data_IF_884744000850
#
_entry.id   IF_884744000850
#
_cell.length_a   1.000
_cell.length_b   1.000
_cell.length_c   1.000
_cell.angle_alpha   90.00
_cell.angle_beta   90.00
_cell.angle_gamma   90.00
#
_symmetry.space_group_name_H-M   'P 1'
#
loop_
_entity.id
_entity.type
_entity.pdbx_description
1 polymer ?
#
# COMPACT_ATOMS: atom_id res chain seq x y z
N UNK A 1 2.83 28.43 13.21
CA UNK A 1 1.90 27.73 12.48
C UNK A 1 0.83 28.39 11.68
N UNK A 2 2.11 28.50 10.25
CA UNK A 2 1.35 29.25 9.24
C UNK A 2 1.78 27.85 8.06
N UNK A 3 1.07 27.68 6.80
CA UNK A 3 -0.08 28.74 6.15
C UNK A 3 -0.93 27.48 5.25
N UNK A 4 -2.02 27.75 5.34
CA UNK A 4 -3.17 27.03 3.83
C UNK A 4 -2.48 26.69 2.58
N UNK A 5 -2.36 25.60 2.55
CA UNK A 5 -2.84 25.19 0.48
C UNK A 5 -3.89 24.35 1.09
N UNK A 6 -4.97 24.51 0.79
CA UNK A 6 -6.14 23.96 0.04
C UNK A 6 -5.91 24.24 -1.39
N UNK A 7 -5.12 23.41 -2.07
CA UNK A 7 -4.84 23.39 -3.99
C UNK A 7 -3.98 23.10 -4.24
N UNK A 8 -3.66 21.77 -5.12
CA UNK A 8 -4.71 20.65 -5.87
C UNK A 8 -4.35 19.49 -5.89
N UNK A 9 -4.19 18.22 -5.26
CA UNK A 9 -3.95 16.83 -4.82
C UNK A 9 -4.12 16.49 -3.64
N UNK A 10 -4.04 14.79 -3.77
CA UNK A 10 -4.15 14.15 -2.47
C UNK A 10 -3.12 14.81 -0.99
N UNK A 11 -3.48 14.29 -0.11
CA UNK A 11 -2.38 14.76 1.20
C UNK A 11 -1.60 13.67 1.02
N UNK A 12 -0.41 13.80 2.28
CA UNK A 12 0.90 12.24 2.37
C UNK A 12 -0.44 11.77 2.86
N UNK A 13 -0.79 11.79 4.04
CA UNK A 13 -1.59 11.01 4.93
C UNK A 13 -2.72 9.83 4.08
N UNK A 14 -3.50 10.82 3.08
CA UNK A 14 -4.50 10.08 2.58
C UNK A 14 -3.69 9.96 1.15
N UNK A 15 -2.60 9.70 0.90
CA UNK A 15 -1.60 8.83 -0.28
C UNK A 15 -1.33 7.35 0.74
N UNK A 16 -0.31 8.00 1.95
CA UNK A 16 -0.15 6.75 2.48
C UNK A 16 -1.52 5.65 2.85
N UNK A 17 -2.08 6.07 3.27
CA UNK A 17 -3.56 5.33 3.78
C UNK A 17 -3.73 4.86 2.56
N UNK A 18 -4.44 5.36 1.45
CA UNK A 18 -4.76 4.53 0.22
C UNK A 18 -3.82 3.89 -0.31
N UNK A 19 -2.44 3.50 -0.18
CA UNK A 19 -1.70 2.45 -0.43
C UNK A 19 -1.81 1.77 0.44
N UNK A 20 -1.72 1.83 1.66
CA UNK A 20 -1.61 0.73 2.30
C UNK A 20 -2.89 0.02 2.29
N UNK A 21 -4.08 0.16 1.79
CA UNK A 21 -5.42 -0.32 2.37
C UNK A 21 -5.42 -0.83 0.84
N UNK A 22 -4.87 -0.68 -0.39
CA UNK A 22 -4.82 -1.07 -1.86
C UNK A 22 -3.98 -2.46 -1.10
N UNK A 23 -2.47 -2.46 -1.06
CA UNK A 23 -1.61 -3.65 -0.54
C UNK A 23 -2.09 -4.80 0.25
N UNK A 24 -3.14 -4.26 1.51
CA UNK A 24 -3.77 -4.91 2.27
C UNK A 24 -4.74 -5.97 1.53
N UNK A 25 -5.68 -4.78 0.47
CA UNK A 25 -6.75 -5.65 0.10
C UNK A 25 -5.95 -6.85 -0.97
N UNK A 26 -4.97 -7.03 -1.61
CA UNK A 26 -4.03 -7.65 -2.36
C UNK A 26 -4.01 -8.93 -1.79
N UNK A 27 -3.33 -8.76 -0.31
CA UNK A 27 -2.83 -9.89 0.76
C UNK A 27 -4.22 -10.68 0.63
N UNK A 28 -5.08 -9.77 1.22
CA UNK A 28 -6.48 -10.70 1.93
C UNK A 28 -7.32 -10.94 0.71
N UNK A 29 -7.01 -10.37 -0.40
CA UNK A 29 -7.80 -11.19 -2.03
C UNK A 29 -7.17 -13.24 -2.38
N UNK A 30 -5.56 -12.68 -2.01
CA UNK A 30 -4.96 -14.19 -2.01
C UNK A 30 -4.92 -14.86 -0.84
N UNK A 31 -4.93 -14.54 0.40
CA UNK A 31 -4.81 -15.22 1.64
C UNK A 31 -6.27 -14.77 2.69
N UNK A 32 -6.73 -16.05 3.28
CA UNK A 32 -7.23 -15.70 4.64
C UNK A 32 -7.02 -15.19 5.52
N UNK A 33 -7.51 -14.38 6.07
CA UNK A 33 -6.60 -13.63 7.34
C UNK A 33 -6.42 -14.50 8.24
N UNK A 34 -6.89 -15.45 8.64
CA UNK A 34 -6.62 -16.45 9.37
C UNK A 34 -5.23 -17.73 8.76
N UNK A 35 -5.04 -17.59 7.71
CA UNK A 35 -3.81 -18.41 7.05
C UNK A 35 -2.14 -17.14 6.90
N UNK A 36 -2.73 -15.93 7.14
CA UNK A 36 -1.56 -14.77 7.24
C UNK A 36 -0.85 -15.29 8.96
N UNK A 37 0.54 -15.54 9.13
CA UNK A 37 0.77 -15.54 10.14
C UNK A 37 1.32 -14.66 10.87
N UNK A 38 1.52 -13.53 9.72
CA UNK A 38 2.15 -11.97 10.03
C UNK A 38 2.07 -11.53 8.39
N UNK A 39 1.51 -10.18 9.33
CA UNK A 39 1.65 -8.93 7.58
C UNK A 39 2.05 -7.75 8.25
N UNK A 40 3.19 -7.38 7.61
CA UNK A 40 3.47 -5.92 7.90
C UNK A 40 3.50 -5.20 6.50
N UNK A 41 2.90 -3.93 6.90
CA UNK A 41 3.32 -2.98 5.31
C UNK A 41 3.23 -1.59 6.03
N UNK A 42 4.72 -1.17 5.63
CA UNK A 42 5.74 -0.13 5.49
C UNK A 42 5.37 0.81 4.58
N UNK A 43 4.91 1.45 4.56
CA UNK A 43 4.24 2.88 3.77
C UNK A 43 4.86 4.10 4.18
N UNK A 44 6.46 4.69 3.34
CA UNK A 44 6.46 6.08 3.64
C UNK A 44 6.30 7.21 2.12
N UNK A 45 5.83 7.97 2.61
CA UNK A 45 5.87 9.26 1.41
C UNK A 45 6.37 10.17 1.97
N UNK A 46 7.71 10.79 1.15
CA UNK A 46 8.48 11.70 1.60
C UNK A 46 8.91 12.83 0.11
N UNK A 47 8.85 13.91 -0.11
CA UNK A 47 9.09 14.45 -1.42
C UNK A 47 8.81 13.71 -2.74
N UNK A 48 7.22 13.24 -2.68
CA UNK A 48 6.73 12.87 -3.58
C UNK A 48 7.18 12.09 -4.31
N UNK A 49 7.88 10.83 -3.48
CA UNK A 49 7.86 9.72 -3.84
C UNK A 49 7.52 8.51 -2.68
N UNK A 50 6.70 7.96 -3.17
CA UNK A 50 6.29 6.84 -2.56
C UNK A 50 7.10 5.47 -2.49
N UNK A 51 7.28 5.12 -1.07
CA UNK A 51 8.06 3.59 -1.19
C UNK A 51 7.31 2.86 0.03
N UNK A 52 6.98 1.12 -0.71
CA UNK A 52 6.13 0.76 -0.15
C UNK A 52 6.86 -0.81 -0.18
N UNK A 53 7.54 -1.30 1.37
CA UNK A 53 7.51 -2.54 1.56
C UNK A 53 6.70 -3.11 2.06
N UNK A 54 6.53 -4.61 1.64
CA UNK A 54 5.67 -5.28 1.85
C UNK A 54 5.88 -7.13 3.33
N UNK A 55 5.73 -6.81 3.88
CA UNK A 55 6.88 -8.24 4.45
C UNK A 55 5.55 -9.20 5.01
N UNK A 56 5.36 -10.49 3.99
CA UNK A 56 4.37 -11.20 4.35
C UNK A 56 4.85 -12.81 5.08
N UNK A 57 4.55 -13.31 6.13
CA UNK A 57 4.49 -14.35 6.16
C UNK A 57 3.15 -15.59 6.10
N UNK A 58 3.43 -15.86 5.42
CA UNK A 58 2.09 -16.72 4.91
C UNK A 58 2.57 -18.34 4.55
N UNK A 59 1.50 -19.31 4.49
CA UNK A 59 2.09 -20.74 3.42
C UNK A 59 2.12 -20.08 1.77
N UNK A 60 3.18 -21.10 1.46
CA UNK A 60 3.67 -21.16 -0.21
C UNK A 60 2.56 -21.45 -0.77
N UNK A 61 1.86 -21.33 -0.88
CA UNK A 61 0.63 -21.65 -1.57
C UNK A 61 -0.71 -20.73 -1.51
N UNK A 62 -0.69 -19.54 -2.45
CA UNK A 62 -0.11 -18.68 -3.46
C UNK A 62 1.52 -18.87 -2.86
N UNK A 63 2.31 -18.40 -3.49
CA UNK A 63 3.81 -17.81 -3.11
C UNK A 63 3.71 -16.03 -2.53
N UNK A 64 4.36 -16.27 -1.31
CA UNK A 64 4.17 -15.03 -0.40
C UNK A 64 4.47 -13.84 -0.80
N UNK A 65 5.84 -13.87 -1.56
CA UNK A 65 6.55 -13.22 -2.09
C UNK A 65 5.95 -12.46 -3.43
N UNK A 66 5.34 -13.19 -4.14
CA UNK A 66 4.59 -12.93 -5.33
C UNK A 66 3.57 -12.16 -4.99
N UNK A 67 3.08 -12.21 -3.63
CA UNK A 67 1.36 -11.84 -3.44
C UNK A 67 2.15 -10.18 -2.69
N UNK A 68 3.17 -10.41 -2.55
CA UNK A 68 4.11 -8.95 -1.70
C UNK A 68 4.11 -8.51 -2.69
N UNK A 69 4.80 -8.50 -3.37
CA UNK A 69 4.89 -7.78 -4.73
C UNK A 69 3.49 -7.29 -5.89
N UNK A 70 3.04 -8.24 -5.89
CA UNK A 70 1.76 -7.60 -6.11
C UNK A 70 0.86 -6.71 -5.45
N UNK A 71 1.20 -6.58 -4.33
CA UNK A 71 0.38 -5.33 -3.24
C UNK A 71 0.85 -4.62 -3.07
N UNK A 72 2.32 -4.54 -3.15
CA UNK A 72 3.70 -3.36 -3.70
C UNK A 72 2.79 -2.45 -5.15
N UNK A 73 2.91 -3.24 -5.95
CA UNK A 73 2.62 -2.98 -7.22
C UNK A 73 0.66 -1.97 -6.86
N UNK A 74 0.21 -3.62 -6.33
CA UNK A 74 -1.05 -2.25 -6.40
C UNK A 74 -1.71 -1.16 -5.66
N UNK A 75 -0.74 -1.06 -4.35
CA UNK A 75 -0.15 0.06 -3.48
C UNK A 75 0.23 1.31 -4.79
N UNK A 76 0.68 1.10 -5.18
CA UNK A 76 1.32 2.52 -6.23
C UNK A 76 0.10 2.86 -7.37
N UNK A 77 -0.23 1.32 -8.10
CA UNK A 77 -1.95 1.84 -8.63
C UNK A 77 -2.52 2.62 -8.34
N UNK A 78 -2.84 2.58 -7.46
CA UNK A 78 -4.05 2.91 -6.03
C UNK A 78 -3.36 4.64 -5.75
N UNK A 79 -2.29 4.92 -5.47
CA UNK A 79 -2.16 6.33 -5.47
C UNK A 79 -2.21 7.18 -6.72
N UNK A 80 -1.44 6.13 -7.79
CA UNK A 80 -1.85 7.16 -9.38
C UNK A 80 -3.01 7.01 -9.41
N UNK A 81 -4.25 6.31 -9.11
CA UNK A 81 -5.30 6.47 -9.38
C UNK A 81 -5.74 7.40 -8.49
N UNK A 82 -5.22 7.91 -7.56
CA UNK A 82 -5.67 8.88 -6.83
C UNK A 82 -5.43 9.97 -6.97
N UNK A 83 -3.90 10.47 -7.61
CA UNK A 83 -3.69 11.29 -8.19
C UNK A 83 -4.13 11.74 -9.65
N UNK A 84 -4.87 10.42 -10.20
CA UNK A 84 -5.42 10.61 -11.81
C UNK A 84 -4.82 10.23 -12.78
N UNK A 85 -3.85 10.04 -12.78
CA UNK A 85 -2.59 9.69 -13.98
C UNK A 85 -2.49 8.49 -14.68
#
# INVERSE_FOLDING_TARGET
>A
MGDSTDDAGPSDEEVVRTAAAAAEGVVFEHYDQSAVTDLDVTVTFEDGLLDVDVYLNAPDDPDPEAVAEAATEAAGDAVDELFGE
#
